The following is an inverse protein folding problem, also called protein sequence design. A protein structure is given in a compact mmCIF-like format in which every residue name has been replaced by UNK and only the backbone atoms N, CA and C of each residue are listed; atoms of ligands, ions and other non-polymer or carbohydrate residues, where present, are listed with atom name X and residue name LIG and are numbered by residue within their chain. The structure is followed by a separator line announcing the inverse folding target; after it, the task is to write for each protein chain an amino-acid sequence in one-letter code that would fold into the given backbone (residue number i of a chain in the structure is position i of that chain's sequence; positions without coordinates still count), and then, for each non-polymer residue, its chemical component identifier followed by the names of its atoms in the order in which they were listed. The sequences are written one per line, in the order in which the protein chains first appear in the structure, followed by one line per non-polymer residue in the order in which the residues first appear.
data_IF_363751060394
#
_entry.id   IF_363751060394
#
_cell.length_a   1.000
_cell.length_b   1.000
_cell.length_c   1.000
_cell.angle_alpha   90.00
_cell.angle_beta   90.00
_cell.angle_gamma   90.00
#
_symmetry.space_group_name_H-M   'P 1'
#
loop_
_entity.id
_entity.type
_entity.pdbx_description
1 polymer ?
#
# COMPACT_ATOMS: atom_id res chain seq x y z
N UNK A 1 -13.74 -4.74 -4.16
CA UNK A 1 -15.21 -4.89 -4.02
C UNK A 1 -15.32 -4.87 -2.16
N UNK A 2 -14.61 -5.34 -1.11
CA UNK A 2 -14.62 -5.36 -0.01
C UNK A 2 -14.55 -3.77 0.40
N UNK A 3 -13.63 -2.79 0.08
CA UNK A 3 -14.00 -1.29 0.53
C UNK A 3 -14.90 -0.58 -0.17
N UNK A 4 -15.32 -1.25 -1.02
CA UNK A 4 -16.99 -0.59 -2.23
C UNK A 4 -18.38 -1.15 -1.07
N UNK A 5 -17.77 -2.21 -0.34
CA UNK A 5 -18.72 -2.95 0.30
C UNK A 5 -18.98 -1.77 2.01
N UNK A 6 -17.94 -1.57 2.02
CA UNK A 6 -17.69 -1.09 3.37
C UNK A 6 -18.32 0.30 3.35
N UNK A 7 -17.82 1.13 1.80
CA UNK A 7 -18.44 2.40 2.16
C UNK A 7 -19.84 2.37 2.05
N UNK A 8 -20.67 1.36 1.03
CA UNK A 8 -21.87 1.84 0.98
C UNK A 8 -22.42 1.36 2.31
N UNK A 9 -22.08 0.14 3.30
CA UNK A 9 -22.82 0.03 4.17
C UNK A 9 -22.66 1.08 5.33
N UNK A 10 -21.78 2.16 5.33
CA UNK A 10 -21.51 3.12 5.86
C UNK A 10 -22.39 4.86 5.15
N UNK A 11 -23.10 4.62 3.98
CA UNK A 11 -24.20 5.31 3.73
C UNK A 11 -23.45 6.02 2.21
N UNK A 12 -22.63 5.61 1.57
CA UNK A 12 -21.85 6.62 0.55
C UNK A 12 -22.97 5.74 -0.83
N UNK A 13 -23.99 6.61 -0.52
CA UNK A 13 -24.95 6.71 -2.09
C UNK A 13 -24.43 6.66 -3.61
N UNK A 14 -23.25 7.80 -3.44
CA UNK A 14 -22.23 8.13 -4.61
C UNK A 14 -21.60 7.50 -5.36
N UNK A 15 -20.68 6.03 -4.95
CA UNK A 15 -20.03 5.65 -5.22
C UNK A 15 -19.54 4.89 -6.53
N UNK A 16 -18.44 5.25 -7.26
CA UNK A 16 -18.22 4.91 -8.28
C UNK A 16 -17.08 4.13 -8.49
N UNK A 17 -17.09 2.86 -9.01
CA UNK A 17 -15.42 2.50 -8.63
C UNK A 17 -15.04 2.07 -10.22
N UNK A 18 -14.09 2.72 -10.87
CA UNK A 18 -13.03 2.85 -11.99
C UNK A 18 -12.37 1.36 -12.23
N UNK A 19 -12.30 0.71 -13.00
CA UNK A 19 -11.42 -0.31 -13.38
C UNK A 19 -11.15 0.33 -14.55
N UNK A 20 -9.23 0.42 -13.82
CA UNK A 20 -8.46 0.88 -15.12
C UNK A 20 -7.30 -0.01 -14.57
N UNK A 21 -7.54 -1.02 -13.93
CA UNK A 21 -6.45 -2.29 -14.12
C UNK A 21 -5.34 -2.09 -15.63
N UNK A 22 -5.98 -2.63 -16.70
CA UNK A 22 -5.48 -2.78 -17.67
C UNK A 22 -4.62 -1.91 -18.20
N UNK A 23 -5.51 -0.47 -17.80
CA UNK A 23 -5.18 1.31 -18.12
C UNK A 23 -3.07 1.50 -17.45
N UNK A 24 -2.88 1.06 -16.32
CA UNK A 24 -2.21 1.03 -14.68
C UNK A 24 -1.06 -0.23 -15.46
N UNK A 25 -1.19 -1.25 -15.91
CA UNK A 25 -0.76 -2.41 -16.09
C UNK A 25 -0.12 -1.86 -18.07
N UNK A 26 -0.90 -1.12 -18.83
CA UNK A 26 -0.19 -0.89 -19.77
C UNK A 26 1.23 -0.04 -19.80
N UNK A 27 0.66 1.39 -19.11
CA UNK A 27 1.51 2.35 -18.72
C UNK A 27 3.02 1.72 -17.64
N UNK A 28 2.68 0.99 -17.48
CA UNK A 28 3.79 0.43 -16.02
C UNK A 28 4.81 -0.85 -16.88
N UNK A 29 4.39 -0.82 -18.37
CA UNK A 29 5.07 -2.04 -19.10
C UNK A 29 6.52 -1.73 -19.14
N UNK A 30 7.34 -2.92 -19.43
CA UNK A 30 8.73 -2.78 -19.42
C UNK A 30 9.44 -1.93 -17.83
N UNK A 31 8.79 -1.13 -17.26
CA UNK A 31 9.14 -0.28 -16.26
C UNK A 31 9.73 -0.91 -14.72
N UNK A 32 10.80 -0.68 -15.17
CA UNK A 32 11.50 -1.22 -13.88
C UNK A 32 12.20 -0.31 -12.37
N UNK A 33 12.69 0.88 -12.97
CA UNK A 33 12.79 1.96 -11.92
C UNK A 33 11.64 2.69 -11.26
N UNK A 34 11.77 2.14 -9.56
CA UNK A 34 10.80 2.47 -8.83
C UNK A 34 9.81 3.79 -8.72
N UNK A 35 11.20 5.26 -8.87
CA UNK A 35 10.61 6.01 -8.83
C UNK A 35 9.70 6.71 -10.34
N UNK A 36 10.13 5.88 -11.37
CA UNK A 36 9.22 5.98 -12.27
C UNK A 36 8.07 5.22 -12.43
N UNK A 37 8.08 4.41 -11.73
CA UNK A 37 6.97 3.52 -11.72
C UNK A 37 5.89 4.31 -10.50
N UNK A 38 5.98 4.88 -9.68
CA UNK A 38 5.59 5.91 -8.93
C UNK A 38 5.05 6.94 -9.45
N UNK A 39 5.73 7.93 -10.34
CA UNK A 39 5.33 9.01 -11.01
C UNK A 39 4.18 8.51 -12.05
N UNK A 40 4.76 6.96 -12.81
CA UNK A 40 3.59 6.72 -13.61
C UNK A 40 2.46 6.58 -13.13
N UNK A 41 2.45 5.88 -11.72
CA UNK A 41 1.49 5.66 -11.20
C UNK A 41 0.41 6.87 -10.68
N UNK A 42 1.26 7.68 -9.98
CA UNK A 42 0.59 9.31 -9.53
C UNK A 42 0.23 9.71 -11.09
N UNK A 43 0.67 10.00 -11.55
CA UNK A 43 0.24 10.80 -13.28
C UNK A 43 -1.32 10.28 -13.55
N UNK A 44 -0.93 8.91 -14.00
CA UNK A 44 -1.89 8.07 -14.56
C UNK A 44 -3.43 8.17 -13.61
N UNK A 45 -3.21 7.74 -12.22
CA UNK A 45 -4.42 8.27 -10.91
C UNK A 45 -5.26 9.36 -10.90
N UNK A 46 -4.36 10.68 -10.98
CA UNK A 46 -5.10 12.01 -11.12
C UNK A 46 -5.92 12.50 -12.81
N UNK A 47 -5.02 11.70 -13.86
CA UNK A 47 -5.95 11.97 -15.22
C UNK A 47 -7.15 11.37 -15.17
N UNK A 48 -7.02 9.42 -14.43
CA UNK A 48 -7.94 8.85 -14.73
C UNK A 48 -9.44 9.76 -13.40
N UNK A 49 -8.98 10.14 -12.46
CA UNK A 49 -9.90 11.42 -11.70
C UNK A 49 -10.08 12.20 -12.11
N UNK A 50 -9.73 12.83 -13.09
CA UNK A 50 -10.18 14.01 -13.62
C UNK A 50 -11.14 14.07 -14.99
N UNK A 51 -10.80 12.81 -15.77
CA UNK A 51 -11.72 12.11 -17.07
C UNK A 51 -12.84 11.83 -15.84
N UNK A 52 -12.92 10.85 -15.18
CA UNK A 52 -14.15 10.75 -14.97
C UNK A 52 -14.78 11.48 -13.54
N UNK A 53 -13.98 12.36 -13.39
CA UNK A 53 -14.92 13.90 -12.42
C UNK A 53 -16.05 14.76 -13.69
N UNK A 54 -15.01 14.94 -14.65
CA UNK A 54 -15.32 15.41 -15.48
C UNK A 54 -16.49 15.07 -16.46
N UNK A 55 -16.43 13.82 -16.84
CA UNK A 55 -17.59 12.73 -17.65
C UNK A 55 -18.90 12.27 -16.53
N UNK A 56 -18.66 12.96 -15.21
CA UNK A 56 -19.70 12.49 -14.34
C UNK A 56 -20.62 14.68 -14.10
N UNK A 57 -19.60 15.59 -15.19
CA UNK A 57 -20.16 17.11 -14.58
C UNK A 57 -19.80 17.13 -13.44
N UNK A 58 -18.79 16.88 -12.20
CA UNK A 58 -18.47 17.21 -11.05
C UNK A 58 -16.90 17.89 -10.99
N UNK A 59 -16.34 18.37 -11.92
CA UNK A 59 -15.11 18.97 -12.01
C UNK A 59 -15.40 19.93 -11.42
N UNK A 60 -16.44 21.06 -10.89
CA UNK A 60 -16.25 22.09 -10.24
C UNK A 60 -16.32 21.51 -8.66
N UNK A 61 -16.94 20.25 -8.54
CA UNK A 61 -17.58 19.98 -7.14
C UNK A 61 -15.97 20.16 -6.00
N UNK A 62 -16.12 20.06 -4.36
CA UNK A 62 -14.93 20.27 -3.45
C UNK A 62 -14.28 18.86 -3.52
N UNK A 63 -12.77 18.80 -3.71
CA UNK A 63 -11.95 17.81 -3.60
C UNK A 63 -11.94 17.51 -2.20
N UNK A 64 -12.10 16.39 -1.14
CA UNK A 64 -11.99 16.32 0.26
C UNK A 64 -10.54 15.07 0.21
N UNK A 65 -10.18 15.80 0.89
CA UNK A 65 -8.62 14.30 1.20
C UNK A 65 -8.62 14.34 2.60
N UNK A 66 -7.82 13.08 2.87
CA UNK A 66 -7.78 12.52 3.93
C UNK A 66 -6.43 13.18 4.52
N UNK A 67 -5.45 13.76 3.92
CA UNK A 67 -4.63 14.35 4.35
C UNK A 67 -4.90 14.42 6.36
N UNK A 68 -3.56 14.16 6.91
CA UNK A 68 -3.19 14.20 8.25
C UNK A 68 -1.99 15.33 8.70
N UNK A 69 -2.03 15.78 9.86
CA UNK A 69 -1.60 16.87 10.61
C UNK A 69 -0.03 16.19 10.18
N UNK A 70 0.84 15.03 10.22
CA UNK A 70 2.25 14.54 10.05
C UNK A 70 2.23 14.62 8.76
N UNK A 71 1.49 14.55 7.48
CA UNK A 71 1.31 15.14 6.20
C UNK A 71 1.81 16.29 5.81
N UNK A 72 1.40 16.70 6.54
CA UNK A 72 1.59 18.14 6.42
C UNK A 72 2.58 19.08 6.90
N UNK A 73 3.13 18.71 8.37
CA UNK A 73 4.67 18.85 8.44
C UNK A 73 5.86 18.26 7.59
N UNK A 74 5.64 16.96 6.86
CA UNK A 74 6.38 16.25 6.13
C UNK A 74 6.69 17.13 4.45
N UNK A 75 5.28 17.53 4.14
CA UNK A 75 5.08 18.77 2.71
C UNK A 75 5.64 20.10 3.09
N UNK A 76 6.30 20.20 4.44
CA UNK A 76 7.01 21.41 4.76
C UNK A 76 5.61 22.91 5.03
N UNK A 77 4.35 22.41 5.00
CA UNK A 77 3.28 23.41 5.57
C UNK A 77 2.97 23.45 6.88
N UNK A 78 3.90 22.92 7.90
CA UNK A 78 3.50 23.19 9.44
C UNK A 78 4.86 24.38 9.52
N UNK A 79 4.31 24.88 10.67
CA UNK A 79 5.33 25.90 10.93
C UNK A 79 6.72 25.54 11.11
N UNK A 80 7.12 26.60 10.86
CA UNK A 80 8.99 26.27 10.49
C UNK A 80 9.53 26.35 9.50
N UNK A 81 10.14 27.41 9.06
CA UNK A 81 10.87 27.35 7.78
C UNK A 81 12.43 26.46 7.13
N UNK A 82 12.28 25.13 8.09
CA UNK A 82 13.09 24.29 8.19
C UNK A 82 13.29 23.05 7.62
N UNK A 83 11.91 22.50 7.07
CA UNK A 83 11.49 21.04 6.88
C UNK A 83 12.07 21.39 5.42
N UNK A 84 13.32 20.53 4.79
CA UNK A 84 13.44 19.86 3.93
C UNK A 84 12.43 19.13 3.16
N UNK A 85 11.04 19.05 2.32
CA UNK A 85 10.47 18.55 1.85
C UNK A 85 11.05 16.99 1.66
N UNK A 86 10.54 16.09 2.29
CA UNK A 86 11.77 14.94 2.08
C UNK A 86 10.60 13.80 1.59
N UNK A 87 9.43 14.21 1.14
CA UNK A 87 8.34 13.35 0.44
C UNK A 87 7.68 14.29 -0.63
N UNK A 88 7.69 14.27 -1.77
CA UNK A 88 6.93 14.57 -2.86
C UNK A 88 5.93 14.07 -2.53
N UNK A 89 4.46 14.22 -1.76
CA UNK A 89 3.52 13.76 -1.76
C UNK A 89 2.77 13.95 -2.80
N UNK A 90 2.53 13.10 -3.51
CA UNK A 90 2.56 12.69 -5.04
C UNK A 90 1.05 13.21 -5.19
N UNK A 91 -0.32 12.98 -4.35
CA UNK A 91 -1.01 13.46 -4.34
C UNK A 91 -1.72 15.19 -4.38
N UNK A 92 -0.51 15.58 -3.57
CA UNK A 92 -0.74 17.47 -3.39
C UNK A 92 -0.51 18.42 -3.96
N UNK A 93 0.54 17.81 -4.88
CA UNK A 93 1.41 18.46 -5.96
C UNK A 93 0.78 18.73 -7.39
N UNK A 94 -0.82 17.52 -7.52
CA UNK A 94 -0.70 17.70 -9.11
C UNK A 94 -1.57 18.80 -9.88
N UNK A 95 -1.29 18.78 -10.94
CA UNK A 95 -2.10 19.85 -11.69
C UNK A 95 -3.71 20.08 -11.64
N UNK A 96 -4.33 18.90 -11.61
CA UNK A 96 -5.83 19.11 -10.96
C UNK A 96 -5.93 19.66 -9.71
N UNK A 97 -5.13 19.31 -8.11
CA UNK A 97 -5.06 19.77 -7.13
C UNK A 97 -4.67 21.31 -7.32
N UNK A 98 -3.80 21.50 -7.49
CA UNK A 98 -3.12 22.82 -7.74
C UNK A 98 -4.17 23.44 -8.32
N UNK A 99 -5.31 23.43 -9.31
CA UNK A 99 -6.23 23.96 -9.21
C UNK A 99 -7.25 23.99 -8.61
N UNK A 100 -7.56 22.93 -8.11
CA UNK A 100 -8.82 23.04 -7.18
C UNK A 100 -8.42 23.91 -6.33
N UNK A 101 -7.14 23.66 -5.72
CA UNK A 101 -6.67 24.65 -4.28
C UNK A 101 -6.64 25.64 -4.51
N UNK A 102 -6.23 26.11 -5.61
CA UNK A 102 -6.31 27.96 -6.25
C UNK A 102 -7.66 28.52 -6.05
N UNK A 103 -8.80 27.63 -6.70
CA UNK A 103 -9.99 27.83 -6.49
C UNK A 103 -10.69 27.59 -5.36
N UNK A 104 -9.18 27.60 -4.71
CA UNK A 104 -10.84 27.35 -2.69
C UNK A 104 -11.49 26.19 -2.90
N UNK A 105 -11.32 24.89 -3.29
CA UNK A 105 -12.42 23.76 -3.87
C UNK A 105 -11.71 22.28 -2.84
N UNK A 106 -10.86 22.28 -1.92
CA UNK A 106 -10.06 21.48 -1.45
C UNK A 106 -10.14 21.78 0.16
N UNK A 107 -10.53 20.55 0.55
CA UNK A 107 -10.84 20.09 1.74
C UNK A 107 -10.45 19.06 2.37
N UNK A 108 -10.12 19.39 3.70
CA UNK A 108 -8.98 18.66 4.18
C UNK A 108 -9.20 18.57 5.89
N UNK A 109 -10.11 17.74 5.97
CA UNK A 109 -11.14 17.62 7.49
C UNK A 109 -10.33 17.15 8.72
N UNK A 110 -9.25 16.15 8.40
CA UNK A 110 -8.24 15.87 9.54
C UNK A 110 -7.02 15.93 9.26
N UNK A 111 -7.19 17.35 8.83
CA UNK A 111 -5.91 17.91 8.60
C UNK A 111 -4.85 18.31 9.82
N UNK A 112 -5.57 18.49 11.70
CA UNK A 112 -5.68 18.95 12.69
C UNK A 112 -5.40 17.36 13.24
N UNK A 113 -5.73 16.19 12.97
CA UNK A 113 -5.08 14.83 13.71
C UNK A 113 -3.72 14.31 13.87
N UNK A 114 -3.93 13.56 14.24
CA UNK A 114 -2.72 12.35 14.89
C UNK A 114 -3.44 10.96 13.91
N UNK A 115 -2.40 9.76 13.59
CA UNK A 115 -3.05 8.90 13.70
C UNK A 115 -3.81 8.01 14.36
N UNK A 116 -3.53 7.94 15.37
CA UNK A 116 -4.42 7.57 16.80
C UNK A 116 -5.29 8.20 16.63
N UNK A 117 -5.52 9.59 16.73
CA UNK A 117 -6.61 10.65 17.16
C UNK A 117 -7.53 9.81 16.01
N UNK A 118 -7.25 9.53 14.34
CA UNK A 118 -8.24 9.17 13.33
C UNK A 118 -8.77 8.12 13.40
N UNK A 119 -8.30 7.14 14.37
CA UNK A 119 -8.44 5.73 14.53
C UNK A 119 -9.32 5.63 15.75
N UNK A 120 -9.66 6.80 16.68
CA UNK A 120 -11.10 6.98 17.56
C UNK A 120 -11.47 7.78 17.20
N UNK A 121 -11.60 8.76 16.12
CA UNK A 121 -12.64 9.12 15.65
C UNK A 121 -13.49 8.05 14.51
N UNK A 122 -12.47 7.15 13.60
CA UNK A 122 -12.83 6.01 13.46
C UNK A 122 -13.97 5.25 14.22
N UNK A 123 -13.63 4.91 15.44
CA UNK A 123 -14.77 3.97 16.23
C UNK A 123 -15.87 4.85 16.57
N UNK A 124 -15.73 6.45 16.99
CA UNK A 124 -17.15 7.13 17.01
C UNK A 124 -17.77 7.52 15.75
N UNK A 125 -17.30 7.40 14.81
CA UNK A 125 -18.62 6.98 13.32
C UNK A 125 -18.45 5.92 13.22
N UNK A 126 -18.76 4.46 14.11
CA UNK A 126 -18.80 3.38 14.06
C UNK A 126 -17.91 2.45 12.71
N UNK A 127 -16.92 3.10 12.72
CA UNK A 127 -16.29 2.01 11.26
C UNK A 127 -15.90 0.58 12.17
N UNK A 128 -15.19 -0.25 11.18
CA UNK A 128 -15.10 -1.80 12.71
C UNK A 128 -13.90 -1.60 12.69
N UNK A 129 -13.50 -2.70 13.78
CA UNK A 129 -12.45 -2.62 14.14
C UNK A 129 -11.33 -3.17 13.13
N UNK A 130 -11.59 -3.78 12.36
CA UNK A 130 -10.73 -4.71 11.36
C UNK A 130 -10.40 -3.31 10.26
N UNK A 131 -11.35 -2.66 9.75
CA UNK A 131 -10.91 -1.39 9.13
C UNK A 131 -9.85 -0.81 9.75
N UNK A 132 -10.41 0.24 11.22
CA UNK A 132 -9.29 1.28 11.80
C UNK A 132 -7.89 0.03 12.15
N UNK A 133 -8.25 -0.95 12.11
CA UNK A 133 -6.75 -1.84 12.61
C UNK A 133 -5.89 -2.10 11.50
N UNK A 134 -6.42 -1.61 10.24
CA UNK A 134 -5.72 -2.35 9.06
C UNK A 134 -4.45 -1.43 8.89
N UNK A 135 -3.39 -2.76 8.39
CA UNK A 135 -2.21 -2.03 8.04
C UNK A 135 -2.27 -0.89 6.93
N UNK A 136 -1.32 -0.13 7.05
CA UNK A 136 -1.02 0.77 5.96
C UNK A 136 -0.35 0.32 4.74
N UNK A 137 -1.00 0.74 3.55
CA UNK A 137 -1.27 0.26 2.14
C UNK A 137 -0.71 1.36 1.40
N UNK A 138 0.82 1.07 0.53
CA UNK A 138 0.85 2.26 -0.20
C UNK A 138 0.19 2.73 -1.49
N UNK A 139 -0.03 3.82 -1.64
CA UNK A 139 -0.63 4.51 -3.17
C UNK A 139 0.40 3.63 -4.52
N UNK A 140 0.87 3.23 -4.39
CA UNK A 140 1.49 2.26 -5.67
C UNK A 140 0.90 1.28 -5.57
N UNK A 141 0.78 0.48 -4.66
CA UNK A 141 0.06 -0.37 -4.05
C UNK A 141 1.72 -1.46 -4.70
N UNK A 142 0.90 -2.53 -5.20
CA UNK A 142 1.71 -3.50 -5.30
C UNK A 142 2.78 -3.62 -6.04
N UNK A 143 2.76 -2.58 -7.38
CA UNK A 143 3.96 -1.90 -8.18
C UNK A 143 5.31 -1.95 -7.37
N UNK A 144 5.48 -1.10 -6.00
CA UNK A 144 6.61 -1.40 -5.51
C UNK A 144 7.00 -2.44 -4.32
N UNK A 145 5.97 -3.69 -4.52
CA UNK A 145 6.51 -4.57 -4.01
C UNK A 145 6.95 -5.81 -4.71
N UNK A 146 6.67 -5.02 -6.30
CA UNK A 146 7.39 -6.35 -7.13
C UNK A 146 8.31 -5.77 -7.48
N UNK A 147 9.49 -6.39 -7.21
CA UNK A 147 10.87 -5.57 -7.83
C UNK A 147 11.09 -5.72 -9.56
N UNK A 148 11.14 -4.75 -10.20
CA UNK A 148 11.62 -4.63 -11.50
C UNK A 148 10.47 -4.85 -12.00
N UNK A 149 10.29 -4.95 -13.54
CA UNK A 149 9.20 -4.69 -14.42
C UNK A 149 7.60 -5.54 -13.79
N UNK A 150 6.48 -4.49 -13.72
CA UNK A 150 5.01 -5.38 -12.88
C UNK A 150 4.08 -5.82 -14.26
N UNK A 151 3.79 -6.95 -14.05
CA UNK A 151 3.12 -7.79 -14.72
C UNK A 151 1.92 -8.34 -14.43
N UNK A 152 0.67 -8.48 -15.03
CA UNK A 152 -0.49 -9.16 -14.35
C UNK A 152 -0.30 -10.31 -13.30
N UNK A 153 0.51 -11.22 -14.41
CA UNK A 153 0.76 -12.50 -13.92
C UNK A 153 1.59 -12.42 -12.19
N UNK A 154 2.66 -11.35 -11.79
CA UNK A 154 3.21 -11.09 -11.15
C UNK A 154 2.18 -10.70 -9.71
N UNK A 155 1.56 -9.38 -10.08
CA UNK A 155 0.32 -9.13 -9.48
C UNK A 155 -0.57 -10.59 -8.79
N UNK A 156 -0.97 -11.09 -9.62
CA UNK A 156 -1.69 -12.62 -9.28
C UNK A 156 -1.09 -13.90 -8.29
N UNK A 157 0.25 -13.24 -8.35
CA UNK A 157 1.13 -14.66 -7.66
C UNK A 157 1.29 -13.89 -6.17
N UNK A 158 1.39 -12.32 -6.56
CA UNK A 158 2.07 -11.50 -5.16
C UNK A 158 0.61 -11.28 -4.12
N UNK A 159 -0.66 -11.36 -4.71
CA UNK A 159 -2.02 -10.73 -4.49
C UNK A 159 -2.28 -12.49 -3.39
N UNK A 160 -2.25 -13.48 -4.00
CA UNK A 160 -2.34 -14.78 -3.74
C UNK A 160 -1.24 -15.28 -2.21
N UNK A 161 0.06 -15.07 -2.16
CA UNK A 161 1.01 -14.81 -1.25
C UNK A 161 0.95 -14.31 -0.53
N UNK A 162 0.00 -12.80 -0.16
CA UNK A 162 0.08 -11.90 0.36
C UNK A 162 -1.32 -12.04 1.32
N UNK A 163 -2.13 -12.17 0.75
CA UNK A 163 -3.63 -12.88 0.96
C UNK A 163 -3.37 -14.14 2.20
N UNK A 164 -2.54 -15.08 2.14
CA UNK A 164 -2.42 -16.46 2.70
C UNK A 164 -1.58 -15.50 4.01
N UNK A 165 -0.27 -14.97 3.84
CA UNK A 165 0.35 -14.29 4.92
C UNK A 165 -0.07 -13.46 5.73
N UNK A 166 -1.09 -12.55 5.58
CA UNK A 166 -1.92 -11.94 6.12
C UNK A 166 -3.00 -12.54 6.95
N UNK A 167 -3.36 -13.85 6.51
CA UNK A 167 -4.82 -14.27 6.63
C UNK A 167 -3.74 -15.57 8.06
N UNK A 168 -2.98 -16.17 7.96
CA UNK A 168 -2.19 -16.83 8.70
C UNK A 168 -1.29 -15.71 10.23
N UNK A 169 -1.18 -14.57 9.48
CA UNK A 169 -0.85 -13.67 10.87
C UNK A 169 -1.98 -12.93 11.72
N UNK A 170 -3.33 -13.21 11.23
CA UNK A 170 -4.78 -12.79 11.38
C UNK A 170 -5.24 -14.13 12.58
N UNK A 171 -4.94 -15.50 11.55
CA UNK A 171 -5.10 -16.77 12.62
C UNK A 171 -4.27 -17.14 14.04
N UNK A 172 -2.67 -16.46 13.81
CA UNK A 172 -1.95 -16.50 15.00
C UNK A 172 -2.39 -15.29 16.17
N UNK A 173 -2.97 -14.48 15.75
CA UNK A 173 -3.25 -13.36 16.50
C UNK A 173 -2.10 -12.30 16.36
N UNK A 174 -1.20 -12.07 15.32
CA UNK A 174 0.29 -11.71 15.60
C UNK A 174 -0.35 -10.63 14.88
N UNK A 175 -1.22 -10.07 14.01
CA UNK A 175 -1.52 -8.78 13.10
C UNK A 175 -1.59 -8.27 13.99
N UNK A 176 -2.04 -8.06 15.02
CA UNK A 176 -2.14 -6.01 15.85
C UNK A 176 -1.13 -5.88 16.48
N UNK A 177 -0.01 -7.03 16.42
CA UNK A 177 1.31 -6.90 17.07
C UNK A 177 2.01 -6.16 16.23
N UNK A 178 1.92 -6.19 15.01
CA UNK A 178 3.24 -5.69 13.97
C UNK A 178 2.29 -4.36 13.62
N UNK A 179 3.14 -3.77 13.15
CA UNK A 179 2.95 -2.14 12.64
C UNK A 179 2.36 -2.02 10.86
N UNK A 180 3.73 -2.82 10.39
CA UNK A 180 3.46 -3.24 8.83
C UNK A 180 3.86 -4.50 8.50
N UNK A 181 2.69 -5.62 7.55
CA UNK A 181 3.40 -6.93 7.32
C UNK A 181 2.93 -7.07 5.44
N UNK A 182 3.99 -7.63 4.98
CA UNK A 182 3.35 -7.83 3.51
C UNK A 182 4.62 -8.52 2.67
N UNK A 183 4.08 -8.81 1.57
CA UNK A 183 4.70 -10.04 0.93
C UNK A 183 5.92 -8.79 0.15
N UNK A 184 7.00 -8.86 -0.59
CA UNK A 184 7.60 -8.60 -1.90
C UNK A 184 8.01 -9.81 -2.65
N UNK A 185 7.71 -9.79 -3.91
CA UNK A 185 7.99 -10.56 -5.11
C UNK A 185 9.18 -10.13 -5.40
N UNK A 186 10.34 -10.52 -5.30
CA UNK A 186 11.98 -10.57 -6.30
C UNK A 186 11.85 -11.22 -7.67
N UNK A 187 12.54 -10.45 -8.52
CA UNK A 187 12.80 -10.71 -9.94
C UNK A 187 13.52 -12.22 -9.91
N UNK A 188 13.99 -12.20 -8.79
CA UNK A 188 15.35 -13.38 -8.76
C UNK A 188 14.07 -14.92 -8.78
N UNK A 189 14.77 -15.80 -9.71
CA UNK A 189 13.94 -17.12 -9.40
C UNK A 189 15.19 -17.97 -8.90
N UNK A 190 14.81 -19.44 -7.54
CA UNK A 190 15.45 -20.64 -7.01
C UNK A 190 14.98 -21.95 -7.74
N UNK A 191 15.77 -22.51 -7.39
CA UNK A 191 15.53 -24.13 -7.63
C UNK A 191 14.38 -24.58 -6.38
N UNK A 192 13.26 -24.70 -6.79
CA UNK A 192 12.76 -25.64 -5.65
C UNK A 192 12.22 -27.60 -6.01
N UNK A 193 12.16 -28.20 -5.63
CA UNK A 193 11.77 -29.50 -5.61
C UNK A 193 10.15 -29.50 -4.77
N UNK A 194 9.15 -29.92 -6.33
CA UNK A 194 7.52 -30.25 -6.01
C UNK A 194 7.45 -31.58 -6.66
N UNK A 195 7.79 -32.69 -5.49
CA UNK A 195 7.36 -33.57 -6.01
C UNK A 195 8.92 -34.46 -6.17
N UNK A 196 8.80 -35.05 -7.47
CA UNK A 196 10.07 -35.25 -8.21
C UNK A 196 10.80 -34.49 -9.12
N UNK A 197 10.28 -33.22 -9.47
CA UNK A 197 10.73 -32.29 -10.29
C UNK A 197 11.39 -31.09 -9.85
N UNK A 198 12.37 -30.89 -10.35
CA UNK A 198 13.01 -29.42 -10.28
C UNK A 198 12.18 -28.67 -10.87
N UNK A 199 12.10 -27.46 -10.28
CA UNK A 199 11.03 -26.27 -10.63
C UNK A 199 11.56 -25.18 -10.42
N UNK A 200 12.23 -24.23 -11.13
CA UNK A 200 12.29 -23.09 -10.96
C UNK A 200 11.37 -21.97 -10.67
N UNK A 201 10.91 -21.36 -9.02
CA UNK A 201 9.77 -20.60 -8.57
C UNK A 201 10.69 -19.33 -8.37
N UNK A 202 9.78 -18.31 -8.48
CA UNK A 202 10.18 -16.87 -7.38
C UNK A 202 10.51 -16.76 -6.46
N UNK A 203 11.65 -16.05 -6.01
CA UNK A 203 11.59 -16.10 -4.49
C UNK A 203 10.54 -14.76 -3.92
N UNK A 204 10.15 -15.47 -2.45
CA UNK A 204 8.86 -14.31 -1.86
C UNK A 204 9.50 -13.92 -0.81
N UNK A 205 10.01 -12.29 -0.73
CA UNK A 205 10.48 -11.99 0.97
C UNK A 205 9.07 -11.81 1.71
N UNK A 206 9.36 -12.33 2.80
CA UNK A 206 8.19 -11.50 3.66
C UNK A 206 8.47 -10.74 4.61
N UNK A 207 8.21 -9.51 4.82
CA UNK A 207 8.70 -8.18 5.97
C UNK A 207 7.26 -8.32 6.59
N UNK A 208 7.87 -7.77 8.00
CA UNK A 208 7.13 -7.42 9.30
C UNK A 208 7.92 -6.77 9.85
N UNK A 209 7.51 -5.81 10.32
CA UNK A 209 8.24 -4.30 11.47
C UNK A 209 7.11 -3.96 12.33
N UNK A 210 7.40 -3.57 13.67
CA UNK A 210 7.20 -3.22 14.98
C UNK A 210 7.54 -1.22 15.03
N UNK A 211 6.79 -0.36 14.89
CA UNK A 211 7.38 1.04 14.59
C UNK A 211 6.18 1.80 15.79
N UNK A 212 6.35 2.97 16.29
CA UNK A 212 5.57 3.86 16.85
C UNK A 212 4.97 4.52 15.87
N UNK A 213 6.27 5.48 14.95
CA UNK A 213 5.06 6.46 13.69
C UNK A 213 5.98 5.77 12.51
N UNK A 214 6.65 5.00 11.96
CA UNK A 214 6.92 4.82 11.07
C UNK A 214 8.24 5.39 10.30
N UNK A 215 8.67 6.41 11.27
CA UNK A 215 10.33 6.99 10.79
C UNK A 215 11.78 5.99 11.55
N UNK A 216 11.73 5.61 12.49
CA UNK A 216 11.93 3.83 12.78
C UNK A 216 11.11 3.05 12.74
N UNK A 217 12.11 1.47 12.65
CA UNK A 217 11.22 0.90 12.40
C UNK A 217 11.93 -0.65 12.91
N UNK A 218 11.52 -1.78 13.98
CA UNK A 218 12.50 -2.54 14.11
C UNK A 218 11.96 -3.88 13.39
N UNK A 219 12.36 -5.05 13.26
CA UNK A 219 11.97 -6.37 13.04
C UNK A 219 10.77 -6.91 13.26
N UNK A 220 9.94 -7.30 13.11
CA UNK A 220 8.98 -7.88 14.54
C UNK A 220 9.60 -9.58 14.23
N UNK A 221 10.27 -9.63 15.58
CA UNK A 221 11.27 -10.96 16.32
C UNK A 221 9.45 -12.39 16.08
N UNK A 222 8.98 -13.22 15.27
CA UNK A 222 8.77 -14.33 15.04
C UNK A 222 9.16 -14.75 15.89
N UNK A 223 8.64 -16.36 16.55
CA UNK A 223 8.78 -17.02 17.25
C UNK A 223 9.03 -18.46 16.11
N UNK A 224 10.67 -19.07 16.42
CA UNK A 224 11.04 -19.63 15.29
C UNK A 224 10.23 -21.04 14.38
N UNK A 225 8.56 -20.96 14.36
CA UNK A 225 7.71 -22.15 13.96
C UNK A 225 6.97 -21.32 13.37
N UNK A 226 6.93 -20.34 13.95
CA UNK A 226 6.08 -19.41 13.46
C UNK A 226 6.29 -18.88 11.54
N UNK A 227 6.92 -18.38 11.59
CA UNK A 227 7.81 -18.37 10.01
C UNK A 227 7.58 -19.68 9.28
N UNK A 228 8.01 -20.99 9.66
CA UNK A 228 7.66 -22.25 9.35
C UNK A 228 6.51 -22.71 8.70
N UNK A 229 6.00 -22.33 9.57
CA UNK A 229 4.10 -22.27 9.10
C UNK A 229 3.85 -21.64 8.45
N UNK A 230 3.90 -20.61 8.28
CA UNK A 230 3.76 -19.39 7.14
C UNK A 230 4.07 -19.51 6.11
N UNK A 231 5.49 -20.11 5.88
CA UNK A 231 6.33 -20.30 4.56
C UNK A 231 5.91 -21.22 3.59
N UNK A 232 5.35 -22.80 4.72
CA UNK A 232 4.96 -23.92 4.09
C UNK A 232 3.71 -23.57 3.73
N UNK A 233 2.91 -22.57 4.17
CA UNK A 233 1.28 -22.08 3.95
C UNK A 233 1.47 -21.95 2.44
N UNK A 234 2.54 -21.01 2.11
CA UNK A 234 2.74 -20.01 1.22
C UNK A 234 3.01 -21.04 -0.22
N UNK A 235 3.87 -21.58 0.20
CA UNK A 235 4.77 -22.48 -0.97
C UNK A 235 3.57 -24.07 -1.24
N UNK A 236 3.03 -23.91 -0.48
CA UNK A 236 1.77 -25.38 -0.72
C UNK A 236 0.80 -24.79 -1.70
N UNK A 237 0.76 -23.32 -1.27
CA UNK A 237 -0.85 -22.86 -2.20
C UNK A 237 -0.62 -21.79 -3.03
N UNK A 238 0.60 -21.43 -3.60
CA UNK A 238 1.54 -20.82 -4.78
C UNK A 238 2.21 -21.48 -5.35
N UNK A 239 2.04 -22.03 -6.09
CA UNK A 239 2.94 -23.04 -6.78
C UNK A 239 4.06 -22.03 -7.70
N UNK A 240 3.76 -21.07 -7.97
CA UNK A 240 5.17 -20.36 -8.67
C UNK A 240 6.22 -19.55 -7.62
N UNK A 241 5.67 -19.96 -6.21
CA UNK A 241 6.91 -19.47 -5.47
C UNK A 241 7.46 -20.58 -5.01
N UNK A 242 8.73 -20.50 -4.96
CA UNK A 242 9.95 -21.51 -5.06
C UNK A 242 10.55 -21.54 -3.66
N UNK A 243 11.10 -20.45 -3.09
CA UNK A 243 11.43 -19.66 -2.15
C UNK A 243 10.85 -18.89 -1.40
N UNK A 244 11.14 -18.93 0.17
CA UNK A 244 10.34 -17.72 0.93
C UNK A 244 11.85 -17.39 1.66
N UNK A 245 12.13 -16.21 1.80
CA UNK A 245 12.77 -15.62 2.71
C UNK A 245 12.06 -14.73 3.81
N UNK A 246 12.44 -14.20 5.18
CA UNK A 246 12.32 -13.02 6.29
C UNK A 246 13.31 -11.80 5.48
N UNK A 247 12.83 -10.48 5.49
CA UNK A 247 13.64 -9.22 5.86
C UNK A 247 13.99 -9.13 7.38
N UNK A 248 14.84 -9.64 7.52
CA UNK A 248 15.87 -9.01 9.01
C UNK A 248 16.26 -7.50 9.18
N UNK A 249 16.13 -6.96 8.33
CA UNK A 249 16.86 -5.28 8.42
C UNK A 249 15.77 -4.17 9.25
N UNK A 250 16.21 -3.91 10.07
CA UNK A 250 16.15 -2.37 10.56
C UNK A 250 15.70 -1.36 10.23
N UNK A 251 15.33 -0.46 10.22
CA UNK A 251 15.16 0.96 9.51
C UNK A 251 15.32 2.61 10.47
N UNK A 252 16.73 2.48 10.66
CA UNK A 252 17.66 2.66 9.63
C UNK A 252 18.56 0.72 9.53
N UNK A 253 19.49 0.35 8.95
CA UNK A 253 19.60 1.24 7.25
C UNK A 253 19.03 0.78 6.21
N UNK A 254 18.12 0.07 6.46
CA UNK A 254 17.01 -0.58 5.28
C UNK A 254 15.43 0.64 5.60
N UNK A 255 14.55 0.43 4.24
CA UNK A 255 13.33 1.01 4.16
C UNK A 255 12.19 -0.01 4.90
N UNK A 256 10.89 0.53 4.95
CA UNK A 256 10.11 -0.52 5.24
C UNK A 256 9.83 -1.22 4.12
N UNK A 257 8.96 -0.32 3.08
CA UNK A 257 9.29 -1.04 1.99
C UNK A 257 10.60 -1.11 1.04
N UNK A 258 10.44 -1.92 -0.24
CA UNK A 258 11.48 -2.23 -0.65
C UNK A 258 12.23 -1.62 -1.77
N UNK A 259 11.10 -1.06 -2.45
CA UNK A 259 11.19 0.31 -3.27
C UNK A 259 10.37 1.55 -3.27
#
# INVERSE_FOLDING_TARGET
EEVAETLQELGANHLYCIDAADRFLAALEGVADPEEKRKIIGDLFIRIQAEESAARGIDQAFLAQGTLYTDMIESGKGVGSKAKVIKSHHNVATPLVERKRAAGLVIEPLSSLYKDEVRNLGAMVALSPEVIGRHPFPGPGLAVRILGPVTREKCDILRRADAIYISELKKKGLYNEIWQAFCVLLSSRSVGVSGDVRRYGYVLALRAVVSLDGMTADVFPFAGKELLEISSAITNRVEEIGRVVYDISSKPPATIEWE
#
